data_IF_515129514687
#
_entry.id   IF_515129514687
#
_cell.length_a   1.000
_cell.length_b   1.000
_cell.length_c   1.000
_cell.angle_alpha   90.00
_cell.angle_beta   90.00
_cell.angle_gamma   90.00
#
_symmetry.space_group_name_H-M   'P 1'
#
loop_
_entity.id
_entity.type
_entity.pdbx_description
1 polymer ?
#
# COMPACT_ATOMS: atom_id res chain seq x y z
N UNK A 1 3.82 21.02 -8.15
CA UNK A 1 5.31 21.95 -7.90
C UNK A 1 6.36 21.76 -9.08
N UNK A 2 6.37 21.33 -10.56
CA UNK A 2 6.84 21.19 -11.29
C UNK A 2 6.46 22.31 -12.52
N UNK A 3 5.19 23.10 -12.48
CA UNK A 3 4.47 23.22 -13.41
C UNK A 3 5.50 24.54 -14.32
N UNK A 4 6.11 25.22 -13.40
CA UNK A 4 6.91 26.45 -13.98
C UNK A 4 8.75 26.07 -14.48
N UNK A 5 8.81 24.77 -14.52
CA UNK A 5 10.33 24.03 -14.64
C UNK A 5 10.62 23.29 -15.54
N UNK A 6 9.33 23.04 -15.77
CA UNK A 6 9.34 22.19 -17.41
C UNK A 6 9.33 22.52 -18.34
N UNK A 7 10.30 22.89 -19.16
CA UNK A 7 10.14 23.60 -20.84
C UNK A 7 9.59 21.90 -21.22
N UNK A 8 10.26 20.82 -21.83
CA UNK A 8 9.92 20.01 -22.55
C UNK A 8 10.00 18.58 -21.72
N UNK A 9 8.80 17.41 -22.06
CA UNK A 9 8.23 16.44 -21.82
C UNK A 9 8.57 15.25 -23.17
N UNK A 10 8.88 14.25 -22.57
CA UNK A 10 9.44 13.05 -23.40
C UNK A 10 8.85 12.16 -22.91
N UNK A 11 7.79 11.06 -23.10
CA UNK A 11 7.06 10.17 -22.58
C UNK A 11 7.94 9.19 -23.72
N UNK A 12 8.21 8.26 -22.71
CA UNK A 12 8.43 6.84 -23.09
C UNK A 12 7.73 5.28 -22.80
N UNK A 13 8.00 4.43 -23.50
CA UNK A 13 7.40 2.98 -23.55
C UNK A 13 7.96 2.23 -23.99
N UNK A 14 8.67 1.16 -23.42
CA UNK A 14 8.84 0.11 -23.89
C UNK A 14 10.56 0.35 -24.41
N UNK A 15 10.98 1.13 -23.92
CA UNK A 15 12.41 2.18 -23.99
C UNK A 15 12.64 2.77 -25.65
N UNK A 16 11.47 3.35 -26.34
CA UNK A 16 10.93 4.10 -27.18
C UNK A 16 10.68 5.68 -26.29
N UNK A 17 10.90 6.17 -27.34
CA UNK A 17 10.28 7.94 -27.17
C UNK A 17 9.27 7.41 -27.79
N UNK A 18 7.65 7.53 -27.30
CA UNK A 18 6.20 7.67 -28.11
C UNK A 18 5.86 8.68 -28.44
N UNK A 19 6.00 10.14 -27.59
CA UNK A 19 5.60 11.10 -27.24
C UNK A 19 6.77 12.46 -26.73
N UNK A 20 6.17 14.04 -27.39
CA UNK A 20 7.36 14.84 -27.25
C UNK A 20 6.16 15.93 -26.78
N UNK A 21 6.01 16.43 -26.23
CA UNK A 21 5.40 17.46 -25.41
C UNK A 21 5.91 18.45 -24.87
N UNK A 22 5.41 20.24 -24.80
CA UNK A 22 5.84 21.23 -23.83
C UNK A 22 5.29 20.75 -22.45
N UNK A 23 5.69 21.28 -21.59
CA UNK A 23 5.50 21.49 -19.92
C UNK A 23 3.90 21.95 -20.12
N UNK A 24 3.82 23.14 -20.45
CA UNK A 24 2.40 23.94 -21.05
C UNK A 24 1.21 22.91 -21.78
N UNK A 25 1.73 22.23 -22.45
CA UNK A 25 0.77 20.94 -22.90
C UNK A 25 0.58 20.01 -22.42
N UNK A 26 1.59 19.31 -21.33
CA UNK A 26 1.31 18.27 -20.71
C UNK A 26 0.30 18.83 -19.76
N UNK A 27 0.48 20.03 -18.90
CA UNK A 27 -0.13 20.68 -17.63
C UNK A 27 -1.33 21.02 -18.01
N UNK A 28 -1.72 21.38 -19.30
CA UNK A 28 -3.33 21.51 -20.01
C UNK A 28 -4.21 19.94 -20.12
N UNK A 29 -3.46 19.17 -20.26
CA UNK A 29 -4.01 18.10 -20.58
C UNK A 29 -4.91 17.34 -19.55
N UNK A 30 -5.99 17.08 -19.23
CA UNK A 30 -7.77 16.67 -18.90
C UNK A 30 -7.48 15.59 -18.34
N UNK A 31 -8.33 14.95 -16.91
CA UNK A 31 -7.81 13.66 -16.78
C UNK A 31 -7.99 12.53 -17.50
N UNK A 32 -8.94 12.74 -18.54
CA UNK A 32 -9.19 11.82 -19.36
C UNK A 32 -8.14 11.24 -20.37
N UNK A 33 -7.26 12.64 -21.08
CA UNK A 33 -6.64 12.26 -21.45
C UNK A 33 -5.15 11.62 -20.96
N UNK A 34 -4.81 12.30 -20.27
CA UNK A 34 -4.08 11.73 -19.02
C UNK A 34 -3.71 10.16 -18.37
N UNK A 35 -4.87 9.61 -18.54
CA UNK A 35 -5.45 8.20 -17.91
C UNK A 35 -5.07 7.69 -19.24
N UNK A 36 -5.49 7.95 -20.58
CA UNK A 36 -5.14 7.01 -21.78
C UNK A 36 -3.80 7.26 -21.88
N UNK A 37 -2.62 7.88 -21.95
CA UNK A 37 -1.23 7.82 -21.90
C UNK A 37 -0.40 7.62 -20.89
N UNK A 38 -1.22 7.27 -20.17
CA UNK A 38 -0.94 6.56 -18.41
C UNK A 38 -0.09 7.42 -17.51
N UNK A 39 -0.74 8.67 -17.90
CA UNK A 39 -0.34 9.54 -16.92
C UNK A 39 -0.82 10.16 -15.54
N UNK A 40 -0.17 9.98 -14.19
CA UNK A 40 -0.88 10.44 -12.98
C UNK A 40 -1.86 11.86 -13.29
N UNK A 41 -2.80 11.92 -12.13
CA UNK A 41 -3.69 13.08 -12.16
C UNK A 41 -2.69 14.31 -11.42
N UNK A 42 -3.10 15.15 -12.46
CA UNK A 42 -1.95 16.62 -11.65
C UNK A 42 -2.46 17.60 -10.38
N UNK A 43 -4.50 17.08 -10.34
CA UNK A 43 -4.25 18.06 -8.65
C UNK A 43 -5.46 16.72 -8.52
N UNK A 44 -6.03 16.51 -7.30
CA UNK A 44 -7.69 15.74 -6.64
C UNK A 44 -7.83 16.87 -5.90
N UNK A 45 -9.05 17.28 -6.03
CA UNK A 45 -9.93 18.27 -4.68
C UNK A 45 -9.70 17.66 -3.42
N UNK A 46 -9.09 17.69 -2.50
CA UNK A 46 -9.20 17.35 -0.87
C UNK A 46 -10.79 16.67 -0.80
N UNK A 47 -11.04 15.56 -1.06
CA UNK A 47 -12.34 15.17 -0.08
C UNK A 47 -11.93 14.99 0.93
N UNK A 48 -12.27 15.69 1.91
CA UNK A 48 -12.01 15.68 3.48
C UNK A 48 -13.51 14.53 3.60
N UNK A 49 -13.23 13.43 3.39
CA UNK A 49 -13.19 11.96 4.22
C UNK A 49 -13.83 12.44 5.82
N UNK A 50 -15.00 12.09 6.33
CA UNK A 50 -15.13 12.73 7.98
C UNK A 50 -14.42 11.51 8.38
N UNK A 51 -13.84 11.31 9.41
CA UNK A 51 -13.30 10.23 10.42
C UNK A 51 -14.95 9.47 10.30
N UNK A 52 -14.96 7.83 10.18
CA UNK A 52 -15.39 6.93 10.29
C UNK A 52 -16.26 6.79 11.73
N UNK A 53 -16.85 6.64 12.27
CA UNK A 53 -17.82 6.47 13.99
C UNK A 53 -16.59 5.38 14.57
N UNK A 54 -16.59 5.35 15.67
CA UNK A 54 -15.81 4.30 16.61
C UNK A 54 -16.65 2.95 16.18
N UNK A 55 -15.57 1.79 15.69
CA UNK A 55 -16.30 0.41 15.35
C UNK A 55 -15.79 -0.34 16.22
N UNK A 56 -16.72 -1.20 16.75
CA UNK A 56 -15.36 -2.21 17.58
C UNK A 56 -15.44 -3.69 16.79
N UNK A 57 -16.03 -3.36 15.95
CA UNK A 57 -15.38 -4.34 14.74
C UNK A 57 -14.07 -4.03 13.76
N UNK A 58 -13.39 -5.33 14.34
CA UNK A 58 -12.14 -4.57 13.66
C UNK A 58 -10.63 -4.66 14.51
N UNK A 59 -9.99 -4.03 14.28
CA UNK A 59 -8.73 -3.74 14.99
C UNK A 59 -9.06 -2.48 15.78
N UNK A 60 -8.99 -3.15 16.78
CA UNK A 60 -8.90 -1.52 18.24
C UNK A 60 -7.60 -1.77 19.28
N UNK A 61 -7.16 -0.59 19.56
CA UNK A 61 -6.03 -0.37 20.03
C UNK A 61 -5.93 0.75 21.19
N UNK A 62 -5.70 -0.19 22.41
CA UNK A 62 -6.32 1.15 23.38
C UNK A 62 -4.84 1.46 23.99
N UNK A 63 -4.90 2.66 24.78
CA UNK A 63 -3.48 3.17 25.49
C UNK A 63 -2.12 2.28 24.66
N UNK A 64 -2.31 2.78 23.35
CA UNK A 64 -1.09 2.87 23.06
C UNK A 64 0.02 3.63 23.19
N UNK A 65 1.55 3.27 23.39
CA UNK A 65 2.65 3.97 23.73
C UNK A 65 3.82 3.35 22.74
N UNK A 66 4.48 4.04 21.93
CA UNK A 66 5.83 3.49 21.84
C UNK A 66 6.88 4.23 22.16
N UNK A 67 8.29 4.06 22.03
CA UNK A 67 9.19 5.14 22.37
C UNK A 67 10.23 4.30 21.98
N UNK A 68 11.31 4.73 20.73
CA UNK A 68 12.32 4.11 20.36
C UNK A 68 13.74 4.55 21.90
N UNK A 69 13.81 5.34 22.03
CA UNK A 69 14.27 6.25 23.43
C UNK A 69 13.81 6.23 24.49
N UNK A 70 13.82 6.48 25.99
CA UNK A 70 13.43 6.86 27.00
C UNK A 70 12.51 8.33 26.98
N UNK A 71 12.90 9.22 26.34
CA UNK A 71 12.48 10.38 26.65
C UNK A 71 11.87 11.08 25.51
N UNK A 72 11.53 10.17 24.12
CA UNK A 72 11.14 10.65 23.18
C UNK A 72 9.90 9.58 22.92
N UNK A 73 8.36 9.98 23.47
CA UNK A 73 7.27 9.35 22.82
C UNK A 73 7.67 9.59 21.15
N UNK A 74 7.19 8.02 20.28
CA UNK A 74 6.75 8.21 19.17
C UNK A 74 5.31 7.97 18.94
N UNK A 75 5.12 7.20 19.48
CA UNK A 75 3.41 7.11 19.71
C UNK A 75 2.74 7.44 20.79
N UNK A 76 1.81 7.61 20.95
CA UNK A 76 1.07 8.30 22.10
C UNK A 76 -0.72 8.46 21.78
N UNK A 77 -1.18 7.10 21.59
CA UNK A 77 -2.69 7.26 21.42
C UNK A 77 -3.71 6.53 22.52
N UNK A 78 -4.98 7.38 23.04
CA UNK A 78 -5.57 6.73 24.16
C UNK A 78 -6.25 6.00 23.42
N UNK A 79 -6.88 5.90 22.05
CA UNK A 79 -7.80 4.85 20.95
C UNK A 79 -7.38 5.45 19.97
N UNK A 80 -7.05 4.19 19.16
CA UNK A 80 -7.09 3.39 17.47
C UNK A 80 -7.54 2.57 17.52
N UNK A 81 -9.02 3.02 16.16
CA UNK A 81 -9.60 1.74 15.79
C UNK A 81 -9.59 1.85 14.17
N UNK A 82 -9.54 0.72 13.40
CA UNK A 82 -9.50 0.36 12.20
C UNK A 82 -10.54 -0.93 11.67
N UNK A 83 -11.74 -0.42 11.21
CA UNK A 83 -12.63 -1.41 11.33
C UNK A 83 -12.62 -2.05 10.03
N UNK A 84 -12.95 -3.69 9.97
CA UNK A 84 -12.95 -4.69 9.22
C UNK A 84 -14.06 -4.32 8.07
N UNK A 85 -13.70 -4.69 6.61
CA UNK A 85 -14.38 -4.64 5.69
C UNK A 85 -14.09 -2.75 5.42
N UNK A 86 -13.12 -1.73 5.85
CA UNK A 86 -13.15 -1.05 4.91
C UNK A 86 -11.53 -0.64 5.16
N UNK A 87 -11.14 0.09 4.00
CA UNK A 87 -9.62 0.44 3.62
C UNK A 87 -9.65 2.01 4.59
N UNK A 88 -9.10 2.20 5.52
CA UNK A 88 -8.22 3.36 6.45
C UNK A 88 -6.93 3.92 6.03
N UNK A 89 -6.96 4.96 5.14
CA UNK A 89 -5.97 5.80 5.27
C UNK A 89 -4.96 6.53 6.45
N UNK A 90 -3.72 6.37 6.42
CA UNK A 90 -3.16 6.84 7.48
C UNK A 90 -2.45 8.11 6.37
N UNK A 91 -2.26 9.73 6.78
CA UNK A 91 -1.54 10.43 6.56
C UNK A 91 -0.94 11.24 7.23
N UNK A 92 -0.04 12.23 6.51
CA UNK A 92 0.57 13.20 7.51
C UNK A 92 2.54 13.13 7.06
N UNK A 93 2.71 14.13 7.48
CA UNK A 93 4.98 14.59 7.54
C UNK A 93 5.24 13.27 7.17
N UNK A 94 6.25 13.50 7.06
CA UNK A 94 7.26 12.16 7.11
C UNK A 94 8.20 12.56 8.17
N UNK A 95 8.19 10.96 9.03
CA UNK A 95 8.56 10.92 10.25
C UNK A 95 7.77 10.93 11.80
N UNK A 96 6.58 11.33 11.19
CA UNK A 96 5.48 11.42 12.53
C UNK A 96 4.98 10.09 12.73
N UNK A 97 5.66 9.25 12.20
CA UNK A 97 5.36 7.70 13.08
C UNK A 97 4.48 6.93 12.71
N UNK A 98 4.18 7.47 11.09
CA UNK A 98 3.44 6.25 10.35
C UNK A 98 3.72 4.64 10.44
N UNK A 99 4.81 4.49 9.33
CA UNK A 99 5.63 3.39 9.58
C UNK A 99 5.81 2.73 10.91
N UNK A 100 6.06 3.34 11.92
CA UNK A 100 6.15 2.80 13.12
C UNK A 100 5.00 2.28 14.25
N UNK A 101 3.56 3.09 13.39
CA UNK A 101 2.53 2.28 13.71
C UNK A 101 2.29 1.22 13.59
N UNK A 102 2.34 0.83 11.78
CA UNK A 102 2.18 0.04 11.06
C UNK A 102 2.93 -1.22 11.73
N UNK A 103 4.39 -1.43 12.28
CA UNK A 103 5.30 -1.52 12.75
C UNK A 103 4.65 -2.30 13.83
N UNK A 104 4.36 -1.69 14.53
CA UNK A 104 3.12 -1.37 16.39
C UNK A 104 2.05 -2.61 16.21
N UNK A 105 1.49 -2.61 14.91
CA UNK A 105 0.31 -3.41 15.23
C UNK A 105 1.08 -4.73 14.35
N UNK A 106 1.63 -4.76 13.30
CA UNK A 106 2.04 -6.09 12.93
C UNK A 106 3.01 -6.61 14.55
N UNK A 107 3.27 -6.33 15.33
CA UNK A 107 4.23 -6.79 16.54
C UNK A 107 5.68 -6.91 16.30
N UNK A 108 6.05 -6.02 15.01
CA UNK A 108 7.33 -6.27 14.98
C UNK A 108 7.92 -5.17 15.95
N UNK A 109 7.44 -4.38 16.66
CA UNK A 109 7.87 -3.13 17.42
C UNK A 109 6.99 -3.78 18.82
N UNK A 110 7.83 -3.79 20.02
CA UNK A 110 7.59 -3.87 21.61
C UNK A 110 6.77 -2.82 22.06
N UNK A 111 5.37 -2.37 21.60
CA UNK A 111 4.33 -1.08 21.67
C UNK A 111 3.73 -1.68 23.23
N UNK A 112 3.67 -0.82 24.05
CA UNK A 112 2.45 -0.93 24.95
C UNK A 112 0.83 -0.37 24.14
N UNK A 113 0.26 -1.19 25.32
CA UNK A 113 -1.06 -0.76 25.62
C UNK A 113 -1.87 -2.31 24.80
N UNK A 114 -3.50 -2.31 24.70
CA UNK A 114 -4.14 -3.20 24.24
C UNK A 114 -4.23 -3.25 22.71
N UNK A 115 -4.27 -4.14 22.13
CA UNK A 115 -4.68 -4.77 20.99
C UNK A 115 -5.63 -5.60 20.85
N UNK A 116 -6.77 -5.57 20.55
CA UNK A 116 -7.95 -6.69 19.85
C UNK A 116 -8.36 -6.30 18.77
N UNK A 117 -8.66 -7.69 18.19
CA UNK A 117 -9.37 -7.91 16.65
C UNK A 117 -10.69 -8.32 17.10
N UNK A 118 -12.33 -8.15 16.74
CA UNK A 118 -13.12 -8.65 16.44
C UNK A 118 -13.31 -8.63 18.37
N UNK A 119 -12.86 -7.87 19.20
CA UNK A 119 -13.33 -8.29 20.48
C UNK A 119 -12.58 -9.20 21.37
N UNK A 120 -11.42 -10.08 20.80
CA UNK A 120 -10.80 -11.14 20.88
C UNK A 120 -8.92 -10.07 21.06
N UNK A 121 -8.53 -10.48 22.29
CA UNK A 121 -7.24 -9.69 22.46
C UNK A 121 -5.88 -10.82 21.61
N UNK A 122 -5.68 -9.64 21.28
CA UNK A 122 -4.16 -10.12 20.42
C UNK A 122 -2.33 -9.97 21.11
N UNK A 123 -1.95 -10.95 21.09
CA UNK A 123 -0.70 -10.97 21.85
C UNK A 123 0.16 -10.66 20.64
N UNK A 124 1.37 -10.12 20.99
CA UNK A 124 2.62 -9.86 20.16
C UNK A 124 2.69 -10.55 18.98
N UNK A 125 2.78 -12.06 19.51
CA UNK A 125 2.71 -13.16 18.67
C UNK A 125 1.83 -13.47 17.34
N UNK A 126 0.37 -13.23 17.68
CA UNK A 126 -0.98 -13.45 17.35
C UNK A 126 -0.61 -12.75 16.23
N UNK A 127 -0.20 -10.77 16.41
CA UNK A 127 -0.33 -9.79 15.71
C UNK A 127 1.05 -10.27 14.31
N UNK A 128 1.80 -10.76 14.42
CA UNK A 128 2.74 -11.37 13.17
C UNK A 128 1.81 -12.63 12.80
N UNK A 129 0.94 -13.43 13.17
CA UNK A 129 0.24 -14.26 12.35
C UNK A 129 -0.99 -13.90 12.01
N UNK A 130 -1.41 -12.63 12.12
CA UNK A 130 -2.78 -12.26 11.53
C UNK A 130 -2.60 -10.97 10.76
N UNK A 131 -1.38 -10.53 10.58
CA UNK A 131 -0.90 -9.66 9.66
C UNK A 131 0.09 -9.57 8.63
N UNK A 132 -0.27 -9.10 7.53
CA UNK A 132 0.72 -9.03 6.73
C UNK A 132 0.93 -7.43 6.19
N UNK A 133 2.56 -7.14 6.15
CA UNK A 133 2.89 -5.93 5.75
C UNK A 133 3.67 -5.56 4.94
N UNK A 134 3.20 -5.02 3.80
CA UNK A 134 4.07 -4.53 2.82
C UNK A 134 5.14 -2.98 3.17
N UNK A 135 5.95 -3.44 2.60
CA UNK A 135 7.04 -2.19 3.42
C UNK A 135 7.19 -1.03 2.07
N UNK A 136 7.86 -0.06 1.86
CA UNK A 136 7.78 1.05 1.28
C UNK A 136 9.36 0.86 0.70
N UNK A 137 9.78 0.17 1.03
CA UNK A 137 11.46 -0.71 0.85
C UNK A 137 10.52 -2.10 0.43
N UNK A 138 9.98 -2.51 -0.44
CA UNK A 138 10.22 -3.84 -0.79
C UNK A 138 10.67 -4.57 -0.92
N UNK A 139 12.07 -4.11 -1.79
CA UNK A 139 13.31 -5.18 -2.39
C UNK A 139 13.84 -5.96 -1.18
N UNK A 140 13.31 -5.31 0.32
CA UNK A 140 14.18 -6.23 1.60
C UNK A 140 12.76 -7.13 1.96
N UNK A 141 11.85 -7.29 1.58
CA UNK A 141 10.88 -8.44 1.69
C UNK A 141 10.83 -9.07 0.70
N UNK A 142 11.77 -9.22 -0.64
CA UNK A 142 11.48 -10.10 -1.62
C UNK A 142 12.80 -11.12 -1.17
N UNK A 143 12.58 -12.69 -1.45
CA UNK A 143 13.75 -13.49 -0.97
C UNK A 143 13.91 -14.51 -2.08
N UNK A 144 12.51 -15.19 -2.48
CA UNK A 144 12.40 -16.24 -3.50
C UNK A 144 13.56 -15.98 -4.48
N UNK A 145 13.98 -16.94 -5.43
CA UNK A 145 14.34 -16.59 -7.02
C UNK A 145 13.48 -16.86 -7.96
N UNK A 146 12.06 -16.69 -7.84
CA UNK A 146 11.24 -16.53 -8.93
C UNK A 146 10.21 -15.37 -8.38
N UNK A 147 9.48 -14.65 -9.22
CA UNK A 147 8.24 -13.98 -8.73
C UNK A 147 7.08 -15.56 -8.54
N UNK A 148 6.88 -16.10 -8.97
CA UNK A 148 5.97 -17.42 -8.88
C UNK A 148 6.29 -17.54 -7.70
N UNK A 149 7.30 -18.20 -7.12
CA UNK A 149 8.04 -18.81 -5.75
C UNK A 149 7.49 -17.64 -4.64
N UNK A 150 8.13 -16.03 -4.88
CA UNK A 150 7.49 -15.44 -4.38
C UNK A 150 6.24 -15.24 -3.83
N UNK A 151 5.62 -15.48 -4.52
CA UNK A 151 3.62 -15.37 -4.24
C UNK A 151 3.46 -16.60 -3.60
N UNK A 152 3.90 -17.65 -3.94
CA UNK A 152 3.70 -19.09 -3.58
C UNK A 152 4.19 -19.47 -2.02
N UNK A 153 5.74 -18.05 -1.29
CA UNK A 153 6.12 -18.55 -0.48
C UNK A 153 5.12 -18.04 1.16
N UNK A 154 4.69 -18.97 1.80
CA UNK A 154 3.45 -18.99 2.39
C UNK A 154 1.87 -17.95 1.81
N UNK A 155 1.61 -18.60 0.63
CA UNK A 155 0.19 -18.38 0.15
C UNK A 155 -0.59 -19.90 0.67
N UNK A 156 -1.53 -19.16 1.08
CA UNK A 156 -2.91 -20.32 0.92
C UNK A 156 -3.11 -21.04 0.47
N UNK A 157 -3.68 -22.07 0.51
CA UNK A 157 -3.99 -23.40 0.06
C UNK A 157 -4.84 -23.24 -1.24
N UNK A 158 -5.65 -22.38 -0.79
CA UNK A 158 -6.52 -21.55 -1.50
C UNK A 158 -6.26 -20.66 -2.99
N UNK A 159 -5.06 -19.90 -2.92
CA UNK A 159 -4.77 -18.61 -3.68
C UNK A 159 -4.21 -18.95 -5.17
N UNK A 160 -5.37 -18.28 -5.82
CA UNK A 160 -4.99 -18.37 -7.45
C UNK A 160 -3.67 -17.66 -7.84
N UNK A 161 -2.43 -18.25 -7.77
CA UNK A 161 -1.31 -17.25 -8.24
C UNK A 161 -1.08 -16.77 -9.37
N UNK A 162 -2.08 -17.25 -10.69
CA UNK A 162 -1.91 -17.11 -12.16
C UNK A 162 -3.09 -15.67 -12.12
N UNK A 163 -3.97 -15.76 -11.49
CA UNK A 163 -4.70 -14.74 -11.27
C UNK A 163 -4.08 -13.35 -10.96
N UNK A 164 -3.77 -13.65 -9.74
CA UNK A 164 -2.77 -12.36 -9.53
C UNK A 164 -1.54 -11.73 -9.96
N UNK A 165 -0.87 -12.93 -10.85
CA UNK A 165 -0.16 -12.87 -11.87
C UNK A 165 -0.35 -11.31 -13.13
N UNK A 166 -1.80 -12.18 -13.52
CA UNK A 166 -2.08 -11.52 -14.36
C UNK A 166 -2.79 -10.52 -13.91
N UNK A 167 -3.52 -9.97 -13.22
CA UNK A 167 -4.04 -8.65 -12.10
C UNK A 167 -3.02 -7.91 -11.89
N UNK A 168 -1.72 -8.05 -11.76
CA UNK A 168 -0.56 -7.08 -11.24
C UNK A 168 0.24 -7.28 -12.26
N UNK A 169 -0.03 -7.67 -13.72
CA UNK A 169 0.78 -7.44 -14.58
C UNK A 169 2.30 -7.83 -14.65
N UNK A 170 2.22 -9.12 -14.12
CA UNK A 170 3.53 -9.92 -13.57
C UNK A 170 3.62 -10.97 -14.40
N UNK A 171 2.74 -11.61 -14.96
CA UNK A 171 2.81 -12.71 -15.99
C UNK A 171 3.91 -12.85 -17.13
N UNK A 172 4.56 -11.91 -17.55
CA UNK A 172 5.31 -11.97 -18.51
C UNK A 172 6.88 -12.39 -17.59
N UNK A 173 6.82 -12.33 -16.21
CA UNK A 173 8.25 -11.61 -15.60
C UNK A 173 8.11 -13.34 -14.47
N UNK A 174 7.27 -13.75 -14.25
CA UNK A 174 6.90 -14.90 -13.77
C UNK A 174 8.00 -15.74 -13.27
N UNK A 175 8.76 -16.00 -14.11
CA UNK A 175 10.25 -17.06 -14.10
C UNK A 175 11.37 -15.76 -13.43
N UNK A 176 11.32 -14.93 -13.53
CA UNK A 176 12.51 -13.90 -12.97
C UNK A 176 13.15 -14.16 -11.76
N UNK A 177 14.10 -13.77 -11.54
CA UNK A 177 14.46 -13.32 -10.19
C UNK A 177 13.75 -11.76 -9.23
N UNK A 178 13.08 -11.93 -8.13
CA UNK A 178 12.72 -10.38 -8.23
C UNK A 178 13.44 -9.43 -8.13
N UNK A 179 14.98 -9.55 -7.88
CA UNK A 179 15.20 -8.44 -7.44
C UNK A 179 16.08 -7.81 -9.02
N UNK A 180 15.59 -8.71 -10.15
CA UNK A 180 16.16 -7.91 -11.80
C UNK A 180 14.52 -7.10 -11.87
N UNK A 181 13.75 -7.26 -11.75
CA UNK A 181 12.28 -6.48 -11.03
C UNK A 181 12.48 -4.93 -11.50
N UNK A 182 11.64 -4.23 -12.47
CA UNK A 182 11.56 -3.04 -11.94
C UNK A 182 11.13 -2.20 -10.97
N UNK A 183 11.28 -1.38 -10.44
CA UNK A 183 10.51 -0.68 -8.73
C UNK A 183 8.93 -0.55 -8.84
N UNK A 184 7.99 -1.00 -10.18
CA UNK A 184 6.61 -0.97 -9.96
C UNK A 184 6.71 -1.98 -9.91
N UNK A 185 7.39 -3.23 -10.69
CA UNK A 185 6.83 -4.53 -10.61
C UNK A 185 7.45 -4.89 -9.24
N UNK A 186 8.57 -4.86 -8.61
CA UNK A 186 8.74 -5.15 -7.14
C UNK A 186 7.98 -4.72 -6.09
N UNK A 187 7.12 -3.50 -6.56
CA UNK A 187 5.98 -2.96 -5.79
C UNK A 187 4.76 -4.14 -5.87
N UNK A 188 4.50 -4.18 -6.88
CA UNK A 188 3.26 -5.17 -7.38
C UNK A 188 3.52 -6.88 -6.88
N UNK A 189 4.76 -7.30 -6.88
CA UNK A 189 4.74 -8.13 -6.69
C UNK A 189 4.86 -8.90 -5.03
N UNK A 190 5.08 -7.60 -4.25
CA UNK A 190 5.15 -7.21 -2.83
C UNK A 190 4.05 -6.95 -2.44
N UNK A 191 2.71 -6.11 -3.20
CA UNK A 191 1.24 -6.21 -3.17
C UNK A 191 0.74 -7.91 -2.78
N UNK A 192 0.91 -8.81 -4.58
CA UNK A 192 0.53 -10.12 -4.67
C UNK A 192 0.75 -11.18 -3.38
N UNK A 193 2.04 -10.79 -2.94
CA UNK A 193 2.70 -11.81 -1.94
C UNK A 193 1.74 -11.04 -0.58
N UNK A 194 1.07 -9.92 0.07
CA UNK A 194 0.52 -9.97 0.68
C UNK A 194 -0.82 -10.33 0.99
N UNK A 195 -1.50 -10.50 -0.42
CA UNK A 195 -2.99 -10.85 -0.55
C UNK A 195 -2.50 -12.41 -0.45
N UNK A 196 -1.76 -12.94 -1.04
CA UNK A 196 -1.64 -14.47 -1.19
C UNK A 196 -1.51 -14.67 0.21
N UNK A 197 -0.81 -14.26 0.97
CA UNK A 197 -0.60 -14.61 2.73
C UNK A 197 -1.64 -14.44 3.53
N UNK A 198 -3.61 -14.15 2.76
CA UNK A 198 -4.45 -14.40 3.45
C UNK A 198 -4.39 -13.92 4.95
N UNK A 199 -4.28 -12.67 5.23
CA UNK A 199 -3.97 -12.26 6.79
C UNK A 199 -5.31 -11.50 6.45
N UNK A 200 -6.00 -11.15 7.89
CA UNK A 200 -7.32 -10.92 8.47
C UNK A 200 -6.48 -9.28 8.50
N UNK A 201 -5.75 -8.35 8.80
CA UNK A 201 -4.70 -7.26 8.90
C UNK A 201 -3.96 -7.38 8.24
N UNK A 202 -4.28 -6.25 6.96
CA UNK A 202 -3.39 -6.04 5.59
C UNK A 202 -2.81 -4.21 5.67
N UNK A 203 -1.65 -4.07 6.00
CA UNK A 203 -1.16 -2.62 5.86
C UNK A 203 -0.13 -2.56 5.17
N UNK A 204 0.36 -1.50 4.26
CA UNK A 204 0.91 -1.21 2.87
C UNK A 204 1.48 -0.09 3.08
N UNK A 205 2.12 0.22 3.31
CA UNK A 205 3.25 1.38 3.09
C UNK A 205 3.81 1.79 1.94
N UNK A 206 3.37 2.76 1.62
CA UNK A 206 3.58 3.98 -0.01
C UNK A 206 2.85 2.72 -1.23
N UNK A 207 1.78 2.06 -1.04
CA UNK A 207 1.72 0.94 -2.23
C UNK A 207 2.00 1.20 -3.25
N UNK A 208 1.95 2.79 -3.70
CA UNK A 208 1.85 3.12 -5.04
C UNK A 208 2.92 3.97 -5.83
N UNK A 209 4.10 4.07 -4.76
CA UNK A 209 5.21 4.22 -5.14
C UNK A 209 6.33 3.65 -6.14
N UNK A 210 6.62 5.14 -7.18
CA UNK A 210 6.89 4.57 -8.48
C UNK A 210 5.73 3.54 -9.69
N UNK A 211 4.40 3.39 -8.96
CA UNK A 211 3.78 2.38 -10.15
C UNK A 211 3.23 3.62 -10.96
N UNK A 212 2.40 3.33 -11.79
CA UNK A 212 1.70 4.24 -13.17
C UNK A 212 0.57 4.64 -12.69
N UNK A 213 -0.35 4.89 -13.93
CA UNK A 213 -1.96 5.63 -13.40
C UNK A 213 -2.31 4.45 -14.06
N UNK A 214 -2.15 3.39 -14.92
CA UNK A 214 -2.84 1.91 -15.29
C UNK A 214 -3.11 1.28 -14.24
N UNK A 215 -1.44 0.81 -13.63
CA UNK A 215 -1.30 0.26 -12.68
C UNK A 215 -2.00 0.02 -11.07
N UNK A 216 -1.90 1.68 -10.82
CA UNK A 216 -2.81 2.23 -9.70
C UNK A 216 -4.22 1.89 -9.62
N UNK A 217 -4.87 1.50 -10.71
CA UNK A 217 -6.49 1.35 -10.59
C UNK A 217 -6.60 -0.12 -9.83
N UNK A 218 -5.43 -1.20 -10.56
CA UNK A 218 -5.19 -2.30 -10.23
C UNK A 218 -5.23 -2.64 -9.03
N UNK A 219 -4.33 -2.19 -8.34
CA UNK A 219 -4.11 -1.81 -6.57
C UNK A 219 -5.08 -1.46 -6.12
N UNK A 220 -5.79 -0.21 -6.28
CA UNK A 220 -6.99 -0.01 -5.75
C UNK A 220 -7.94 -1.17 -5.55
N UNK A 221 -8.17 -1.71 -7.08
CA UNK A 221 -9.11 -2.65 -7.11
C UNK A 221 -9.01 -3.82 -6.28
N UNK A 222 -7.60 -4.49 -5.68
CA UNK A 222 -6.83 -5.10 -5.25
C UNK A 222 -7.40 -4.73 -3.40
N UNK A 223 -7.05 -3.46 -3.18
CA UNK A 223 -7.78 -3.05 -1.84
C UNK A 223 -8.87 -2.83 -1.56
N UNK A 224 -9.95 -2.46 -2.39
CA UNK A 224 -11.11 -2.52 -2.60
C UNK A 224 -11.57 -4.23 -2.39
N UNK A 225 -11.23 -5.12 -2.87
CA UNK A 225 -11.28 -6.69 -2.96
C UNK A 225 -11.21 -7.02 -1.66
N UNK A 226 -9.69 -6.82 -0.89
CA UNK A 226 -9.65 -7.24 0.45
C UNK A 226 -10.40 -6.66 1.69
N UNK A 227 -10.77 -5.29 1.73
CA UNK A 227 -12.10 -4.95 1.93
C UNK A 227 -13.74 -5.24 1.96
N UNK A 228 -14.03 -5.24 0.84
CA UNK A 228 -14.88 -6.83 1.11
C UNK A 228 -15.01 -8.05 1.18
N UNK A 229 -13.67 -8.69 1.57
CA UNK A 229 -13.77 -9.57 2.29
C UNK A 229 -13.84 -9.50 3.63
N UNK A 230 -13.53 -8.41 4.27
CA UNK A 230 -14.11 -8.24 5.35
C UNK A 230 -12.81 -8.25 6.19
N UNK A 231 -11.62 -8.07 5.68
CA UNK A 231 -10.36 -7.58 6.37
C UNK A 231 -10.29 -5.95 7.02
N UNK A 232 -9.46 -6.08 7.39
CA UNK A 232 -8.44 -4.74 8.01
C UNK A 232 -7.70 -3.93 6.87
N UNK A 233 -8.48 -2.84 6.25
CA UNK A 233 -7.17 -2.38 5.25
C UNK A 233 -6.40 -1.41 5.82
N UNK A 234 -5.11 -1.09 6.18
CA UNK A 234 -4.57 -0.07 6.20
C UNK A 234 -3.39 0.70 5.49
N UNK A 235 -3.36 1.44 5.02
CA UNK A 235 -3.04 2.24 3.94
C UNK A 235 -2.31 3.64 3.69
N UNK A 236 -0.86 3.36 4.38
CA UNK A 236 -0.16 5.28 4.70
C UNK A 236 0.03 5.22 3.31
N UNK A 237 -0.35 6.15 2.90
CA UNK A 237 0.44 6.95 1.67
C UNK A 237 0.10 8.62 2.18
N UNK A 238 0.37 9.00 0.88
CA UNK A 238 0.01 10.99 0.57
C UNK A 238 -0.56 10.72 -0.79
N UNK A 239 -0.39 9.66 -1.85
CA UNK A 239 -1.02 9.84 -2.74
C UNK A 239 -2.69 9.48 -2.85
N UNK A 240 -3.00 11.10 -3.04
CA UNK A 240 -4.69 11.06 -3.54
C UNK A 240 -5.54 10.69 -3.94
N UNK A 241 -4.65 10.13 -5.37
CA UNK A 241 -5.01 9.53 -6.15
C UNK A 241 -5.46 8.02 -5.83
N UNK A 242 -5.02 7.32 -5.22
CA UNK A 242 -5.09 6.22 -4.72
C UNK A 242 -5.92 6.17 -3.11
N UNK A 243 -5.92 7.23 -3.12
CA UNK A 243 -7.32 7.83 -1.27
C UNK A 243 -8.40 8.12 -2.43
N UNK A 244 -8.87 8.89 -3.21
CA UNK A 244 -9.66 8.77 -4.29
C UNK A 244 -10.26 8.01 -4.63
N UNK A 245 -9.22 6.96 -4.93
CA UNK A 245 -9.98 5.39 -6.11
C UNK A 245 -10.36 4.33 -4.69
N UNK A 246 -10.20 4.31 -3.31
CA UNK A 246 -10.34 3.71 -2.11
C UNK A 246 -11.32 3.85 -1.93
#
# INVERSE_FOLDING_TARGET
>A
LFRDLVDDVYRMDHGRVVEHMTGAELFSLGHEERTKRGLRALSFTDTHVPPAPPSENGLVLRNLQFSYTRDHPVLSYPLLTFPSGKITAITGHNGVGKSTLARAICGLNKAQGSFEYEGHPLSRRRRRQHCAFVLQDVRRQLFSDTVTGEITLGCSADTDTDHLLEELGLTDVADRHPLSLSGGQAQRLAIATAIAADKRIVIFDEPTSGVDAHHLRGIASLLRQLAIDGRVVIVITHDSELISLC
#
